data_IF_899075886805
#
_entry.id   IF_899075886805
#
_cell.length_a   1.000
_cell.length_b   1.000
_cell.length_c   1.000
_cell.angle_alpha   90.00
_cell.angle_beta   90.00
_cell.angle_gamma   90.00
#
_symmetry.space_group_name_H-M   'P 1'
#
loop_
_entity.id
_entity.type
_entity.pdbx_description
1 polymer ?
#
# COMPACT_ATOMS: atom_id res chain seq x y z
N UNK A 1 -15.33 -14.24 38.04
CA UNK A 1 -15.66 -15.11 37.25
C UNK A 1 -14.99 -15.11 35.97
N UNK A 2 -13.81 -15.70 35.80
CA UNK A 2 -13.60 -15.14 34.45
C UNK A 2 -14.26 -16.14 33.40
N UNK A 3 -14.81 -15.09 32.32
CA UNK A 3 -15.87 -15.59 31.27
C UNK A 3 -15.27 -16.13 30.02
N UNK A 4 -15.06 -17.50 29.71
CA UNK A 4 -14.84 -18.66 28.89
C UNK A 4 -15.86 -18.30 27.85
N UNK A 5 -15.45 -17.95 26.54
CA UNK A 5 -16.01 -18.54 25.52
C UNK A 5 -15.70 -19.59 24.89
N UNK A 6 -16.42 -20.37 24.37
CA UNK A 6 -16.17 -22.30 23.72
C UNK A 6 -16.75 -21.75 22.08
N UNK A 7 -15.58 -22.20 20.84
CA UNK A 7 -16.39 -22.26 19.82
C UNK A 7 -16.48 -24.15 19.59
N UNK A 8 -17.82 -23.81 18.82
CA UNK A 8 -17.89 -25.37 18.47
C UNK A 8 -18.18 -24.86 17.25
N UNK A 9 -18.69 -26.45 16.68
CA UNK A 9 -19.11 -26.61 15.06
C UNK A 9 -20.61 -27.48 15.14
N UNK A 10 -21.46 -27.02 14.75
CA UNK A 10 -22.31 -28.29 14.50
C UNK A 10 -22.56 -28.27 12.62
N UNK A 11 -22.25 -29.47 12.56
CA UNK A 11 -22.54 -30.42 11.26
C UNK A 11 -24.61 -30.48 10.75
N UNK A 12 -25.21 -30.13 9.85
CA UNK A 12 -26.39 -30.87 10.02
C UNK A 12 -26.46 -32.31 9.48
N UNK A 13 -25.67 -33.27 9.23
CA UNK A 13 -25.76 -34.45 8.83
C UNK A 13 -25.34 -35.30 9.99
N UNK A 14 -24.95 -34.94 11.05
CA UNK A 14 -24.22 -35.63 11.77
C UNK A 14 -24.32 -35.77 13.83
N UNK A 15 -25.52 -34.51 13.52
CA UNK A 15 -25.47 -34.24 15.20
C UNK A 15 -25.03 -34.34 16.29
N UNK A 16 -23.39 -34.23 15.48
CA UNK A 16 -22.22 -33.75 16.53
C UNK A 16 -21.49 -32.45 16.69
N UNK A 17 -21.52 -32.06 17.93
CA UNK A 17 -20.86 -30.80 18.20
C UNK A 17 -19.06 -31.38 18.13
N UNK A 18 -18.50 -30.56 17.66
CA UNK A 18 -17.07 -30.89 17.85
C UNK A 18 -16.47 -29.05 18.25
N UNK A 19 -15.89 -29.52 19.35
CA UNK A 19 -15.14 -27.81 19.76
C UNK A 19 -14.26 -27.88 19.33
N UNK A 20 -13.56 -26.46 18.65
CA UNK A 20 -12.48 -26.22 18.00
C UNK A 20 -12.09 -25.48 18.58
N UNK A 21 -12.20 -24.28 19.39
CA UNK A 21 -11.29 -23.61 20.44
C UNK A 21 -11.66 -22.87 21.29
N UNK A 22 -11.06 -22.76 23.18
CA UNK A 22 -11.65 -21.69 23.54
C UNK A 22 -10.43 -20.38 24.15
N UNK A 23 -11.56 -19.27 24.62
CA UNK A 23 -10.59 -18.18 24.41
C UNK A 23 -11.27 -17.41 25.54
N UNK A 24 -10.09 -17.04 26.70
CA UNK A 24 -10.90 -16.06 27.58
C UNK A 24 -11.58 -14.66 27.12
N UNK A 25 -12.81 -14.46 27.35
CA UNK A 25 -12.95 -13.15 27.08
C UNK A 25 -12.72 -12.08 28.04
N UNK A 26 -11.91 -10.79 27.68
CA UNK A 26 -12.04 -9.55 28.15
C UNK A 26 -12.95 -8.84 28.26
N UNK A 27 -12.95 -7.86 29.62
CA UNK A 27 -14.04 -7.63 29.68
C UNK A 27 -14.45 -6.28 28.58
N UNK A 28 -13.70 -5.96 28.16
CA UNK A 28 -14.18 -4.75 26.59
C UNK A 28 -14.90 -5.67 25.42
N UNK A 29 -14.88 -7.32 25.32
CA UNK A 29 -15.55 -8.19 24.62
C UNK A 29 -17.06 -8.34 24.55
N UNK A 30 -17.62 -8.05 25.58
CA UNK A 30 -19.25 -8.66 26.33
C UNK A 30 -20.01 -7.87 24.70
N UNK A 31 -19.66 -6.98 24.40
CA UNK A 31 -20.62 -6.68 23.14
C UNK A 31 -20.51 -7.56 21.71
N UNK A 32 -19.59 -8.58 21.66
CA UNK A 32 -19.54 -9.43 20.84
C UNK A 32 -20.37 -10.81 21.13
N UNK A 33 -20.71 -11.02 22.34
CA UNK A 33 -21.71 -11.82 22.51
C UNK A 33 -22.95 -11.98 22.09
N UNK A 34 -23.59 -13.07 21.55
CA UNK A 34 -24.97 -13.15 20.86
C UNK A 34 -24.56 -12.72 19.22
N UNK A 35 -23.52 -11.92 18.85
CA UNK A 35 -23.52 -11.68 17.30
C UNK A 35 -23.22 -13.06 16.37
N UNK A 36 -23.89 -12.64 15.34
CA UNK A 36 -23.66 -13.90 14.16
C UNK A 36 -22.66 -13.06 13.61
N UNK A 37 -21.43 -14.17 13.53
CA UNK A 37 -20.48 -13.47 12.84
C UNK A 37 -20.20 -14.74 11.38
N UNK A 38 -20.01 -14.11 10.15
CA UNK A 38 -19.68 -15.36 8.95
C UNK A 38 -18.31 -15.71 9.11
N UNK A 39 -18.18 -17.19 9.00
CA UNK A 39 -17.04 -17.89 9.47
C UNK A 39 -15.99 -17.64 8.80
N UNK A 40 -16.17 -16.31 7.46
CA UNK A 40 -15.09 -15.60 6.69
C UNK A 40 -14.43 -15.21 7.38
N UNK A 41 -14.93 -14.29 8.38
CA UNK A 41 -14.15 -13.38 9.27
C UNK A 41 -12.92 -14.08 10.20
N UNK A 42 -13.29 -15.34 10.54
CA UNK A 42 -12.32 -16.15 11.35
C UNK A 42 -11.38 -16.49 10.46
N UNK A 43 -11.68 -17.31 9.10
CA UNK A 43 -10.33 -17.42 8.29
C UNK A 43 -9.80 -16.52 7.63
N UNK A 44 -10.07 -15.37 7.54
CA UNK A 44 -9.19 -14.30 6.91
C UNK A 44 -8.33 -13.75 8.38
N UNK A 45 -9.35 -13.92 9.29
CA UNK A 45 -7.88 -13.53 10.70
C UNK A 45 -6.71 -13.94 10.61
N UNK A 46 -7.05 -15.67 10.47
CA UNK A 46 -6.14 -16.89 10.86
C UNK A 46 -5.26 -16.56 9.40
N UNK A 47 -5.69 -16.43 8.18
CA UNK A 47 -5.12 -16.38 6.82
C UNK A 47 -4.01 -15.19 6.69
N UNK A 48 -4.38 -14.24 7.75
CA UNK A 48 -3.39 -12.66 8.08
C UNK A 48 -2.14 -13.20 9.09
N UNK A 49 -2.34 -14.19 9.72
CA UNK A 49 -1.70 -14.16 11.42
C UNK A 49 -0.67 -15.21 10.30
N UNK A 50 -1.48 -16.21 9.58
CA UNK A 50 -0.05 -17.32 9.18
C UNK A 50 0.75 -16.73 7.88
N UNK A 51 0.03 -15.73 7.14
CA UNK A 51 0.94 -14.56 6.15
C UNK A 51 1.64 -14.23 7.24
N UNK A 52 1.92 -13.36 7.76
CA UNK A 52 2.77 -12.85 8.51
C UNK A 52 3.79 -13.38 9.35
N UNK A 53 3.27 -14.53 10.17
CA UNK A 53 4.37 -15.72 10.28
C UNK A 53 4.83 -16.25 9.44
N UNK A 54 4.94 -16.44 8.15
CA UNK A 54 5.47 -17.62 6.71
C UNK A 54 6.23 -15.99 6.31
N UNK A 55 5.89 -14.84 6.25
CA UNK A 55 6.82 -13.41 6.02
C UNK A 55 7.89 -13.55 6.88
N UNK A 56 7.52 -13.94 8.02
CA UNK A 56 8.77 -13.74 9.11
C UNK A 56 9.56 -14.67 8.74
N UNK A 57 9.38 -15.81 8.53
CA UNK A 57 10.32 -16.72 8.37
C UNK A 57 11.56 -16.43 6.81
N UNK A 58 10.52 -16.36 5.63
CA UNK A 58 11.03 -15.61 4.30
C UNK A 58 10.38 -16.97 3.47
N UNK A 59 9.26 -17.36 4.32
CA UNK A 59 8.82 -18.45 3.41
C UNK A 59 7.74 -18.09 2.41
N UNK A 60 7.58 -17.17 1.77
CA UNK A 60 6.97 -16.48 0.50
C UNK A 60 5.78 -17.31 -0.04
N UNK A 61 6.29 -18.94 -0.60
CA UNK A 61 5.13 -19.54 -0.78
C UNK A 61 3.87 -19.87 -0.08
N UNK A 62 4.37 -20.30 1.09
CA UNK A 62 3.38 -20.92 2.48
C UNK A 62 2.73 -19.62 2.98
N UNK A 63 3.32 -18.39 3.06
CA UNK A 63 2.42 -17.03 3.27
C UNK A 63 0.98 -16.93 1.75
N UNK A 64 1.80 -17.26 0.61
CA UNK A 64 0.49 -17.13 -0.35
C UNK A 64 -0.27 -18.44 -0.09
N UNK A 65 0.10 -19.25 0.38
CA UNK A 65 -0.89 -20.74 0.36
C UNK A 65 -2.14 -19.89 1.82
N UNK A 66 -1.51 -19.23 2.75
CA UNK A 66 -2.56 -19.22 3.82
C UNK A 66 -3.70 -17.85 3.26
N UNK A 67 -3.36 -16.75 2.17
CA UNK A 67 -3.76 -15.89 1.75
C UNK A 67 -4.78 -16.14 0.67
N UNK A 68 -5.35 -17.84 0.12
CA UNK A 68 -6.30 -17.89 -0.70
C UNK A 68 -7.70 -17.79 -0.81
N UNK A 69 -7.72 -17.75 0.67
CA UNK A 69 -9.23 -17.31 0.88
C UNK A 69 -9.42 -15.79 0.46
N UNK A 70 -8.53 -15.13 0.56
CA UNK A 70 -8.98 -13.37 0.81
C UNK A 70 -9.17 -12.89 -1.06
N UNK A 71 -10.25 -12.95 -0.97
CA UNK A 71 -10.27 -12.02 -2.42
C UNK A 71 -10.82 -10.22 -2.80
N UNK A 72 -10.60 -10.05 -1.17
CA UNK A 72 -10.82 -8.16 -1.05
C UNK A 72 -9.94 -7.70 -1.61
N UNK A 73 -9.78 -7.07 -2.67
CA UNK A 73 -9.31 -5.95 -3.17
C UNK A 73 -8.65 -5.11 -2.23
N UNK A 74 -9.49 -4.70 -1.04
CA UNK A 74 -9.35 -3.52 -0.09
C UNK A 74 -8.50 -3.98 0.83
N UNK A 75 -8.43 -5.39 1.29
CA UNK A 75 -7.12 -6.21 2.20
C UNK A 75 -6.05 -6.37 1.73
N UNK A 76 -5.48 -6.39 0.28
CA UNK A 76 -4.72 -6.15 -0.48
C UNK A 76 -4.11 -4.98 -0.77
N UNK A 77 -4.84 -3.76 -0.73
CA UNK A 77 -4.46 -2.45 -0.23
C UNK A 77 -3.99 -1.87 0.80
N UNK A 78 -4.79 -2.52 2.27
CA UNK A 78 -4.24 -2.22 3.20
C UNK A 78 -2.82 -2.88 3.59
N UNK A 79 -2.62 -4.27 3.18
CA UNK A 79 -1.45 -4.77 2.94
C UNK A 79 -0.36 -3.96 2.57
N UNK A 80 -0.53 -3.96 1.07
CA UNK A 80 0.52 -2.98 0.29
C UNK A 80 0.42 -1.52 1.32
N UNK A 81 -0.36 -0.86 1.67
CA UNK A 81 -0.10 0.80 2.69
C UNK A 81 1.49 -0.40 3.14
N UNK A 82 0.86 -1.31 4.39
CA UNK A 82 2.18 -1.30 5.30
C UNK A 82 2.99 -2.35 4.51
N UNK A 83 3.17 -2.25 3.40
CA UNK A 83 4.51 -2.73 2.71
C UNK A 83 5.15 -1.52 2.48
N UNK A 84 5.02 -0.59 1.74
CA UNK A 84 5.56 1.04 1.70
C UNK A 84 6.38 1.24 3.74
N UNK A 85 5.45 1.50 4.13
CA UNK A 85 5.83 1.41 5.84
C UNK A 85 7.19 0.55 6.36
N UNK A 86 7.08 -0.99 5.88
CA UNK A 86 8.02 -1.27 6.51
C UNK A 86 9.21 -1.93 5.02
N UNK A 87 9.14 -1.63 4.06
CA UNK A 87 10.00 -1.37 2.86
C UNK A 87 9.94 -3.07 2.31
N UNK A 88 8.97 -3.59 2.45
CA UNK A 88 9.05 -4.67 1.81
C UNK A 88 8.13 -4.53 0.46
N UNK A 89 9.13 -4.64 -0.59
CA UNK A 89 8.54 -3.99 -2.10
C UNK A 89 8.00 -5.68 -2.53
N UNK A 90 8.90 -6.60 -2.24
CA UNK A 90 8.17 -7.53 -3.10
C UNK A 90 6.92 -8.06 -2.76
N UNK A 91 6.54 -7.62 -1.32
CA UNK A 91 5.18 -8.44 -0.88
C UNK A 91 4.10 -7.06 -1.67
N UNK A 92 4.37 -5.83 -1.45
CA UNK A 92 3.73 -4.84 -1.91
C UNK A 92 3.52 -4.84 -3.44
N UNK A 93 4.39 -5.20 -4.79
CA UNK A 93 4.26 -5.92 -5.30
C UNK A 93 3.08 -6.80 -6.20
N UNK A 94 3.07 -7.46 -5.08
CA UNK A 94 1.89 -8.48 -5.17
C UNK A 94 0.95 -8.58 -5.12
N UNK A 95 0.63 -7.43 -3.57
CA UNK A 95 -0.98 -7.17 -3.46
C UNK A 95 -1.26 -6.10 -4.69
N UNK A 96 -0.23 -5.42 -5.55
CA UNK A 96 -0.63 -4.85 -6.51
C UNK A 96 -1.69 -5.66 -7.75
N UNK A 97 -0.35 -6.92 -8.09
CA UNK A 97 -1.07 -7.78 -8.87
C UNK A 97 -2.64 -8.33 -8.01
N UNK A 98 -2.94 -8.59 -7.11
CA UNK A 98 -3.64 -9.39 -6.21
C UNK A 98 -5.27 -8.37 -6.21
N UNK A 99 -4.86 -7.13 -6.25
CA UNK A 99 -5.88 -5.69 -6.94
C UNK A 99 -6.00 -5.75 -8.17
N UNK A 100 -5.24 -6.11 -8.89
CA UNK A 100 -5.24 -5.89 -10.50
C UNK A 100 -4.93 -4.55 -10.92
N UNK A 101 -4.00 -4.25 -9.99
CA UNK A 101 -3.49 -2.92 -10.57
C UNK A 101 -1.99 -2.93 -11.41
N UNK A 102 -2.22 -3.65 -12.41
CA UNK A 102 -1.16 -3.87 -13.49
C UNK A 102 -0.28 -2.68 -13.95
N UNK A 103 -0.69 -1.44 -13.72
CA UNK A 103 -0.37 -0.01 -14.03
C UNK A 103 0.88 0.31 -13.08
N UNK A 104 0.31 0.03 -12.01
CA UNK A 104 0.86 0.63 -10.84
C UNK A 104 1.89 -0.47 -11.12
N UNK A 105 2.16 -2.10 -11.21
CA UNK A 105 3.15 -2.83 -11.00
C UNK A 105 4.20 -2.72 -11.68
N UNK A 106 3.64 -2.35 -13.30
CA UNK A 106 4.39 -1.95 -14.51
C UNK A 106 5.48 -0.57 -14.06
N UNK A 107 4.76 0.36 -13.39
CA UNK A 107 5.34 1.60 -12.97
C UNK A 107 6.81 1.48 -12.00
N UNK A 108 7.13 0.50 -10.55
CA UNK A 108 7.12 0.08 -9.78
C UNK A 108 8.42 -0.83 -10.37
N UNK A 109 8.26 -2.02 -11.88
CA UNK A 109 9.23 -2.30 -11.75
C UNK A 109 9.60 -1.31 -12.94
N UNK A 110 9.53 -0.17 -13.35
CA UNK A 110 10.24 0.30 -14.17
C UNK A 110 11.01 1.39 -13.49
N UNK A 111 10.75 1.84 -12.49
CA UNK A 111 11.60 2.18 -11.64
C UNK A 111 12.67 1.57 -10.86
N UNK A 112 12.67 0.43 -10.57
CA UNK A 112 13.32 -0.94 -10.06
C UNK A 112 14.69 -1.12 -11.29
N UNK A 113 14.27 -1.13 -12.48
CA UNK A 113 15.43 -1.18 -13.78
C UNK A 113 16.46 0.22 -13.76
N UNK A 114 15.65 1.63 -13.09
CA UNK A 114 16.68 3.15 -13.15
C UNK A 114 17.06 2.82 -11.70
N UNK A 115 16.56 2.48 -10.56
CA UNK A 115 17.32 2.71 -9.62
C UNK A 115 17.04 1.80 -8.78
N UNK A 116 18.57 1.06 -7.72
CA UNK A 116 19.13 0.27 -7.44
C UNK A 116 18.30 -0.06 -5.97
N UNK A 117 18.22 1.66 -5.80
CA UNK A 117 17.61 1.77 -4.10
C UNK A 117 16.66 1.39 -3.79
N UNK A 118 16.17 0.39 -2.67
CA UNK A 118 14.96 -0.01 -2.33
C UNK A 118 13.93 0.87 -2.00
N UNK A 119 14.25 2.02 -1.01
CA UNK A 119 13.93 2.93 -0.56
C UNK A 119 13.34 4.02 -1.33
N UNK A 120 13.85 4.00 -2.50
CA UNK A 120 12.79 4.66 -3.79
C UNK A 120 12.01 4.07 -4.34
N UNK A 121 12.12 2.90 -4.63
CA UNK A 121 11.42 1.84 -5.59
C UNK A 121 10.52 1.90 -4.60
N UNK A 122 10.19 1.61 -3.00
CA UNK A 122 9.03 1.84 -2.20
C UNK A 122 8.48 2.84 -2.38
N UNK A 123 8.57 3.88 -2.82
CA UNK A 123 8.04 5.73 -2.59
C UNK A 123 7.31 5.62 -3.79
N UNK A 124 7.83 4.68 -5.12
CA UNK A 124 6.99 4.10 -5.72
C UNK A 124 6.12 3.57 -5.75
N UNK A 125 6.01 2.44 -5.09
CA UNK A 125 4.76 1.81 -4.38
C UNK A 125 3.94 3.00 -3.65
N UNK A 126 4.14 3.49 -2.87
CA UNK A 126 3.36 4.44 -1.59
C UNK A 126 2.29 5.22 -3.00
N UNK A 127 3.20 5.91 -4.14
CA UNK A 127 2.62 6.95 -5.09
C UNK A 127 1.67 5.84 -6.24
N UNK A 128 1.83 4.58 -6.40
CA UNK A 128 0.60 3.83 -6.94
C UNK A 128 -0.11 3.61 -5.97
N UNK A 129 -0.47 3.81 -4.60
CA UNK A 129 -1.35 3.62 -3.92
C UNK A 129 -2.12 4.64 -3.11
N UNK A 130 -1.62 5.73 -3.77
CA UNK A 130 -2.17 6.58 -3.18
C UNK A 130 -1.98 7.57 -2.08
N UNK A 131 -0.22 7.18 -1.57
CA UNK A 131 0.40 7.78 -0.46
C UNK A 131 1.39 8.56 -0.80
N UNK A 132 0.98 9.94 -1.35
CA UNK A 132 1.40 10.92 -2.01
C UNK A 132 2.60 11.94 -0.73
N UNK A 133 2.14 11.87 0.19
CA UNK A 133 2.56 12.27 1.71
C UNK A 133 3.98 11.53 1.81
N UNK A 134 3.54 10.15 2.06
CA UNK A 134 4.73 9.17 1.97
C UNK A 134 5.89 9.05 1.31
N UNK A 135 5.46 9.25 0.11
CA UNK A 135 5.96 9.17 -1.06
C UNK A 135 7.21 10.62 -1.35
N UNK A 136 6.82 11.29 -0.77
CA UNK A 136 7.58 12.80 -0.80
C UNK A 136 8.44 12.55 0.41
N UNK A 137 8.19 12.17 1.53
CA UNK A 137 8.99 11.72 2.45
C UNK A 137 10.28 10.74 2.22
N UNK A 138 9.77 9.71 1.83
CA UNK A 138 10.66 8.60 1.31
C UNK A 138 11.85 9.38 -0.04
N UNK A 139 11.10 10.28 -0.81
CA UNK A 139 11.97 10.88 -1.76
C UNK A 139 13.22 11.59 -1.50
N UNK A 140 12.45 12.54 -0.45
CA UNK A 140 13.11 13.59 0.50
C UNK A 140 14.47 12.75 1.30
N UNK A 141 14.05 11.87 1.76
CA UNK A 141 14.99 11.15 2.87
C UNK A 141 16.19 9.99 1.68
N UNK A 142 15.65 10.06 0.60
CA UNK A 142 16.87 9.51 -0.57
C UNK A 142 17.96 10.32 -1.20
N UNK A 143 17.14 11.95 -0.97
CA UNK A 143 17.60 13.09 -1.57
C UNK A 143 17.68 12.90 -3.20
N UNK A 144 16.47 12.27 -3.08
CA UNK A 144 15.79 12.08 -4.81
C UNK A 144 15.17 13.10 -5.19
N UNK A 145 15.72 14.85 -5.38
CA UNK A 145 14.82 15.20 -5.84
C UNK A 145 14.42 15.41 -7.30
N UNK A 146 14.76 14.99 -7.80
CA UNK A 146 13.95 14.80 -9.26
C UNK A 146 12.62 13.69 -8.94
N UNK A 147 12.42 12.87 -8.19
CA UNK A 147 11.02 12.34 -8.14
C UNK A 147 10.33 13.01 -7.32
N UNK A 148 11.06 13.84 -6.05
CA UNK A 148 10.06 15.08 -5.77
C UNK A 148 9.35 15.91 -6.30
N UNK A 149 10.26 16.80 -7.41
CA UNK A 149 10.05 17.73 -8.40
C UNK A 149 8.86 17.14 -9.36
N UNK A 150 9.28 15.78 -9.73
CA UNK A 150 7.94 15.14 -10.69
C UNK A 150 7.07 14.73 -9.54
N UNK A 151 6.91 14.53 -8.55
CA UNK A 151 5.66 14.35 -7.78
C UNK A 151 4.93 15.83 -7.93
N UNK A 152 5.32 16.80 -7.38
CA UNK A 152 4.86 18.02 -7.17
C UNK A 152 4.09 18.71 -8.52
N UNK A 153 5.43 17.88 -9.42
CA UNK A 153 4.20 18.51 -11.28
C UNK A 153 3.35 17.92 -11.53
N UNK A 154 3.26 16.47 -11.49
CA UNK A 154 2.00 15.33 -11.20
C UNK A 154 0.70 15.87 -10.27
N UNK A 155 1.00 16.00 -9.33
CA UNK A 155 0.02 16.86 -8.48
C UNK A 155 -0.36 18.47 -8.49
N UNK A 156 -0.07 18.88 -9.97
CA UNK A 156 0.08 20.59 -10.02
C UNK A 156 0.32 21.39 -8.97
N UNK A 157 0.84 21.06 -8.83
CA UNK A 157 1.97 21.90 -7.61
C UNK A 157 3.55 22.52 -8.17
N UNK A 158 3.40 23.30 -9.65
CA UNK A 158 3.99 23.65 -10.31
C UNK A 158 4.91 24.88 -9.51
N UNK A 159 4.27 26.00 -8.60
CA UNK A 159 5.21 26.92 -8.01
C UNK A 159 6.18 25.95 -7.37
N UNK A 160 5.91 25.33 -6.43
CA UNK A 160 6.60 24.22 -5.83
C UNK A 160 7.72 23.30 -6.03
N UNK A 161 7.13 22.85 -7.80
CA UNK A 161 7.79 21.75 -8.15
C UNK A 161 9.54 23.13 -9.01
N UNK A 162 9.26 24.25 -9.37
CA UNK A 162 10.12 24.88 -9.68
C UNK A 162 11.24 25.37 -8.75
N UNK A 163 10.79 25.98 -7.61
CA UNK A 163 11.41 25.94 -6.22
C UNK A 163 12.06 25.06 -6.17
N UNK A 164 11.73 23.94 -5.77
CA UNK A 164 12.32 22.33 -5.51
C UNK A 164 13.96 22.24 -7.06
N UNK A 165 13.52 22.70 -8.11
CA UNK A 165 14.50 22.62 -8.54
C UNK A 165 15.26 23.67 -9.01
N UNK A 166 15.40 25.02 -8.70
CA UNK A 166 16.10 25.45 -8.74
C UNK A 166 17.06 25.34 -7.27
N UNK A 167 16.42 25.20 -6.15
CA UNK A 167 17.91 24.96 -5.10
C UNK A 167 18.19 23.72 -5.02
N UNK A 168 17.73 22.33 -5.37
CA UNK A 168 18.19 21.09 -5.40
C UNK A 168 18.55 20.35 -6.66
N UNK A 169 17.69 20.74 -7.71
CA UNK A 169 17.94 20.36 -8.93
C UNK A 169 17.77 20.88 -10.40
N UNK A 170 19.10 21.85 -9.89
CA UNK A 170 19.22 22.67 -11.45
C UNK A 170 19.26 22.28 -12.42
N UNK A 171 19.66 20.87 -12.66
CA UNK A 171 20.05 20.41 -14.20
C UNK A 171 18.63 20.31 -14.62
N UNK A 172 17.44 20.10 -13.88
CA UNK A 172 16.08 19.71 -14.26
C UNK A 172 15.17 20.80 -14.28
N UNK A 173 15.58 22.08 -13.99
CA UNK A 173 14.96 23.61 -13.81
C UNK A 173 14.29 24.14 -15.26
N UNK A 174 14.97 23.74 -16.65
CA UNK A 174 14.44 24.16 -17.78
C UNK A 174 13.19 23.11 -17.81
N UNK A 175 13.43 21.78 -17.88
CA UNK A 175 12.64 20.91 -18.15
C UNK A 175 11.01 21.51 -17.03
N UNK A 176 11.72 21.47 -16.28
CA UNK A 176 10.12 21.92 -15.23
C UNK A 176 9.73 23.33 -15.80
N UNK A 177 10.38 24.36 -15.97
CA UNK A 177 9.35 25.35 -16.84
C UNK A 177 8.92 24.74 -17.77
N UNK A 178 9.25 24.66 -19.07
CA UNK A 178 8.51 24.09 -19.93
C UNK A 178 7.67 23.52 -19.60
N UNK A 179 7.44 22.54 -18.67
CA UNK A 179 6.79 21.65 -18.60
C UNK A 179 5.62 22.46 -17.89
N UNK A 180 5.80 23.31 -17.13
CA UNK A 180 4.67 23.89 -16.98
C UNK A 180 4.23 25.02 -17.55
N UNK A 181 4.95 25.84 -18.60
CA UNK A 181 4.39 26.26 -19.37
C UNK A 181 3.59 25.94 -20.41
N UNK A 182 3.83 24.47 -20.64
CA UNK A 182 2.64 23.53 -21.50
C UNK A 182 1.42 23.50 -20.37
N UNK A 183 1.48 23.35 -19.41
CA UNK A 183 0.47 22.88 -18.41
C UNK A 183 -0.54 24.12 -18.72
N UNK A 184 0.05 25.79 -18.59
CA UNK A 184 -0.60 26.88 -18.15
C UNK A 184 -1.36 27.29 -19.82
N UNK A 185 -0.42 26.85 -21.09
CA UNK A 185 -0.88 26.96 -22.34
C UNK A 185 -1.99 26.08 -22.45
N UNK A 186 -2.52 25.05 -21.77
CA UNK A 186 -3.79 24.17 -21.99
C UNK A 186 -5.15 24.67 -21.11
N UNK A 187 -4.57 25.41 -20.09
CA UNK A 187 -5.44 26.24 -19.57
C UNK A 187 -5.93 27.66 -19.99
N UNK A 188 -5.58 27.86 -21.34
CA UNK A 188 -5.58 28.94 -21.80
C UNK A 188 -4.20 30.16 -21.57
N UNK A 189 -3.83 29.89 -20.09
CA UNK A 189 -3.42 31.24 -20.20
C UNK A 189 -1.50 30.96 -20.74
N UNK A 190 -1.73 31.98 -21.98
CA UNK A 190 -0.44 32.62 -22.51
C UNK A 190 0.13 33.18 -22.32
N UNK A 191 -0.22 34.12 -21.77
CA UNK A 191 0.67 35.24 -21.02
C UNK A 191 1.76 34.85 -19.91
N UNK A 192 1.08 34.13 -19.01
CA UNK A 192 1.57 33.69 -17.78
C UNK A 192 3.05 32.11 -18.27
N UNK A 193 2.27 31.66 -19.49
CA UNK A 193 3.24 30.46 -20.32
C UNK A 193 4.50 31.06 -20.76
N UNK A 194 4.41 32.14 -21.35
CA UNK A 194 5.71 33.14 -22.02
C UNK A 194 6.32 33.71 -20.48
N UNK A 195 5.81 33.60 -19.68
CA UNK A 195 6.79 34.32 -18.65
C UNK A 195 7.85 33.11 -17.85
N UNK A 196 7.09 31.91 -17.96
CA UNK A 196 7.94 30.55 -17.45
C UNK A 196 9.11 29.91 -18.07
#
# INVERSE_FOLDING_TARGET
MKNVIVSFFVSQDQDRMIIQEYFFLGSHHTALIGLEVPYFYFAVREAMLNFSFYLAQGEIDAAFKSMKLVRSAAIWQNMAKMCVSTRRLDVGLMCLGKMGNAFGAMMVREIQKREPNITVQTGELALQLGMTEEAERIFIECARWDLVARLHQTLGHWEEAVQIAEKRNRVRLRNTHYAYAQELRKQDRIEDAIAQ
#
